data_IF_815900778062
#
_entry.id   IF_815900778062
#
_cell.length_a   1.000
_cell.length_b   1.000
_cell.length_c   1.000
_cell.angle_alpha   90.00
_cell.angle_beta   90.00
_cell.angle_gamma   90.00
#
_symmetry.space_group_name_H-M   'P 1'
#
loop_
_entity.id
_entity.type
_entity.pdbx_description
1 polymer ?
#
# COMPACT_ATOMS: atom_id res chain seq x y z
N UNK A 1 -27.29 21.78 24.11
CA UNK A 1 -26.89 21.72 22.63
C UNK A 1 -25.56 21.61 22.53
N UNK A 2 -24.89 20.15 22.20
CA UNK A 2 -23.78 19.80 22.47
C UNK A 2 -22.90 20.07 21.09
N UNK A 3 -21.42 21.05 21.03
CA UNK A 3 -21.21 21.70 20.45
C UNK A 3 -20.20 20.16 19.53
N UNK A 4 -20.57 19.90 18.76
CA UNK A 4 -19.45 18.64 18.03
C UNK A 4 -18.07 19.32 17.73
N UNK A 5 -16.95 18.78 18.37
CA UNK A 5 -16.01 18.75 18.68
C UNK A 5 -15.61 17.90 17.64
N UNK A 6 -14.17 18.45 16.65
CA UNK A 6 -13.27 17.15 16.29
C UNK A 6 -13.30 16.29 14.60
N UNK A 7 -13.56 17.30 13.92
CA UNK A 7 -12.81 16.63 12.84
C UNK A 7 -11.41 17.32 12.64
N UNK A 8 -10.50 16.18 13.43
CA UNK A 8 -9.35 17.06 13.00
C UNK A 8 -8.94 17.38 11.64
N UNK A 9 -8.83 18.74 11.37
CA UNK A 9 -7.76 18.95 10.28
C UNK A 9 -6.64 18.38 9.91
N UNK A 10 -6.98 17.51 8.78
CA UNK A 10 -5.97 17.05 8.06
C UNK A 10 -5.57 17.91 7.25
N UNK A 11 -3.84 18.30 7.40
CA UNK A 11 -3.46 19.35 6.24
C UNK A 11 -4.00 18.46 5.32
N UNK A 12 -4.34 19.02 3.90
CA UNK A 12 -4.78 18.39 2.82
C UNK A 12 -2.86 17.71 2.48
N UNK A 13 -3.02 16.52 2.26
CA UNK A 13 -1.63 15.96 2.15
C UNK A 13 -0.78 16.27 0.66
N UNK A 14 -0.31 16.95 0.65
CA UNK A 14 0.37 16.89 -1.07
C UNK A 14 0.27 15.93 -1.69
N UNK A 15 -0.08 15.64 -2.69
CA UNK A 15 0.13 14.06 -3.22
C UNK A 15 1.76 14.20 -4.05
N UNK A 16 1.78 15.07 -4.69
CA UNK A 16 3.31 15.72 -4.93
C UNK A 16 4.48 15.44 -3.95
N UNK A 17 4.18 15.88 -2.88
CA UNK A 17 5.15 15.32 -1.44
C UNK A 17 5.00 13.80 -0.96
N UNK A 18 3.71 13.22 -0.79
CA UNK A 18 3.62 11.74 -0.75
C UNK A 18 4.20 10.87 -1.75
N UNK A 19 4.15 11.44 -2.68
CA UNK A 19 5.21 10.58 -3.97
C UNK A 19 6.72 11.00 -3.88
N UNK A 20 7.24 11.89 -3.31
CA UNK A 20 8.23 11.82 -3.48
C UNK A 20 8.77 11.10 -1.75
N UNK A 21 7.70 11.65 -0.59
CA UNK A 21 8.44 10.50 0.29
C UNK A 21 8.01 9.10 0.37
N UNK A 22 7.71 8.69 -0.81
CA UNK A 22 7.48 7.16 -0.65
C UNK A 22 8.92 6.57 -1.10
N UNK A 23 10.19 7.07 -1.78
CA UNK A 23 11.20 6.95 -2.39
C UNK A 23 11.45 6.48 -1.27
N UNK A 24 11.64 7.15 0.04
CA UNK A 24 12.79 7.60 1.55
C UNK A 24 12.17 6.77 2.53
N UNK A 25 10.52 6.33 2.92
CA UNK A 25 10.19 5.73 3.68
C UNK A 25 8.88 4.96 3.50
N UNK A 26 8.46 4.12 4.12
CA UNK A 26 7.31 3.97 3.95
C UNK A 26 6.43 4.61 4.30
N UNK A 27 4.84 4.68 3.42
CA UNK A 27 3.36 5.88 3.79
C UNK A 27 2.95 5.14 4.91
N UNK A 28 2.37 6.49 5.99
CA UNK A 28 1.90 6.92 6.76
C UNK A 28 -0.02 5.75 6.05
N UNK A 29 -0.53 5.12 7.40
CA UNK A 29 -2.44 4.94 6.62
C UNK A 29 -2.70 6.33 6.19
N UNK A 30 -3.09 7.53 6.51
CA UNK A 30 -3.40 8.63 6.20
C UNK A 30 -3.02 8.88 4.55
N UNK A 31 -1.48 9.08 4.27
CA UNK A 31 -0.93 8.99 3.07
C UNK A 31 -1.22 8.35 2.02
N UNK A 32 -1.70 6.98 2.52
CA UNK A 32 -2.48 5.51 1.79
C UNK A 32 -3.47 5.99 1.45
N UNK A 33 -4.50 6.39 2.26
CA UNK A 33 -5.84 6.82 2.30
C UNK A 33 -6.23 7.96 0.90
N UNK A 34 -5.00 8.82 1.06
CA UNK A 34 -4.91 10.05 0.18
C UNK A 34 -4.65 9.59 -1.09
N UNK A 35 -3.60 8.78 -1.18
CA UNK A 35 -3.72 7.89 -2.74
C UNK A 35 -4.97 7.39 -2.88
N UNK A 36 -5.36 6.68 -2.78
CA UNK A 36 -6.46 5.79 -2.75
C UNK A 36 -7.61 6.01 -3.21
N UNK A 37 -8.11 7.65 -2.25
CA UNK A 37 -9.31 8.15 -2.78
C UNK A 37 -9.06 8.92 -3.96
N UNK A 38 -8.06 9.46 -4.13
CA UNK A 38 -7.74 10.27 -5.16
C UNK A 38 -7.46 9.56 -6.48
N UNK A 39 -7.52 7.95 -6.90
CA UNK A 39 -7.02 7.17 -7.30
C UNK A 39 -7.08 7.52 -9.21
N UNK A 40 -7.99 8.60 -9.36
CA UNK A 40 -8.28 8.86 -10.44
C UNK A 40 -7.05 9.87 -10.77
N UNK A 41 -6.34 10.15 -10.29
CA UNK A 41 -5.36 11.38 -10.29
C UNK A 41 -4.26 10.95 -10.78
N UNK A 42 -4.41 9.54 -10.73
CA UNK A 42 -2.67 8.18 -10.78
C UNK A 42 -3.22 7.50 -11.71
N UNK A 43 -1.65 7.45 -12.59
CA UNK A 43 -1.51 6.45 -13.59
C UNK A 43 -1.90 4.91 -12.74
N UNK A 44 -3.15 4.05 -13.36
CA UNK A 44 -3.19 2.78 -13.18
C UNK A 44 -2.51 1.91 -14.23
N UNK A 45 -1.71 1.24 -13.35
CA UNK A 45 -0.65 0.43 -14.22
C UNK A 45 -1.48 -0.68 -14.89
N UNK A 46 -1.74 -0.81 -15.68
CA UNK A 46 -2.02 -2.23 -17.02
C UNK A 46 -1.59 -3.41 -16.61
N UNK A 47 -0.21 -3.70 -16.15
CA UNK A 47 0.61 -4.70 -15.95
C UNK A 47 1.65 -4.80 -14.45
N UNK A 48 1.55 -6.11 -13.95
CA UNK A 48 2.64 -5.82 -12.51
C UNK A 48 4.06 -5.20 -13.40
N UNK A 49 5.14 -5.00 -12.73
CA UNK A 49 6.14 -4.28 -12.44
C UNK A 49 7.20 -5.46 -12.85
N UNK A 50 8.32 -5.46 -13.43
CA UNK A 50 8.97 -6.79 -13.33
C UNK A 50 10.56 -6.00 -12.63
N UNK A 51 10.54 -6.70 -11.55
CA UNK A 51 11.28 -6.86 -10.20
C UNK A 51 11.91 -4.79 -10.10
N UNK A 52 10.69 -4.24 -9.52
CA UNK A 52 11.20 -2.92 -9.40
C UNK A 52 11.75 -2.66 -8.32
N UNK A 53 12.69 -1.58 -8.43
CA UNK A 53 13.56 -0.94 -7.32
C UNK A 53 12.82 -0.23 -6.20
N UNK A 54 13.69 -0.47 -4.84
CA UNK A 54 13.15 0.03 -3.84
C UNK A 54 12.08 1.50 -3.73
N UNK A 55 11.57 1.72 -3.03
CA UNK A 55 11.08 3.08 -3.19
C UNK A 55 10.07 3.26 -4.24
N UNK A 56 9.91 1.83 -5.37
CA UNK A 56 8.78 2.09 -6.25
C UNK A 56 7.46 2.20 -5.80
N UNK A 57 6.14 2.68 -6.38
CA UNK A 57 4.97 2.62 -5.65
C UNK A 57 3.77 2.42 -7.52
N UNK A 58 3.52 1.80 -7.29
CA UNK A 58 2.27 1.42 -8.29
C UNK A 58 0.86 1.56 -7.79
N UNK A 59 -0.33 1.79 -8.72
CA UNK A 59 -1.61 1.49 -8.59
C UNK A 59 -2.27 0.88 -9.52
N UNK A 60 -3.00 0.12 -8.87
CA UNK A 60 -3.52 -1.43 -9.95
C UNK A 60 -5.37 -1.82 -9.47
N UNK A 61 -5.96 -1.51 -10.32
CA UNK A 61 -7.31 -1.92 -10.23
C UNK A 61 -7.18 -3.21 -10.41
N UNK A 62 -7.80 -3.98 -8.89
CA UNK A 62 -7.42 -5.39 -8.02
C UNK A 62 -8.58 -6.47 -9.09
N UNK A 63 -9.77 -5.95 -9.78
CA UNK A 63 -10.79 -6.87 -10.29
C UNK A 63 -10.16 -6.78 -11.99
N UNK A 64 -9.57 -5.69 -12.58
CA UNK A 64 -8.62 -6.37 -13.77
C UNK A 64 -7.36 -6.77 -14.04
N UNK A 65 -6.95 -6.37 -13.01
CA UNK A 65 -5.04 -7.56 -12.61
C UNK A 65 -4.98 -7.82 -11.66
N UNK A 66 -5.99 -9.59 -11.60
CA UNK A 66 -5.88 -9.94 -10.06
C UNK A 66 -4.42 -10.53 -10.01
N UNK A 67 -3.58 -10.86 -11.06
CA UNK A 67 -1.91 -11.36 -10.35
C UNK A 67 -1.22 -10.38 -10.21
N UNK A 68 -1.23 -8.68 -9.87
CA UNK A 68 -0.72 -7.38 -10.07
C UNK A 68 0.71 -7.64 -8.79
N UNK A 69 0.47 -8.59 -7.80
CA UNK A 69 1.81 -9.42 -7.03
C UNK A 69 2.49 -9.98 -7.71
N UNK A 70 2.58 -10.65 -9.07
CA UNK A 70 3.57 -11.35 -9.64
C UNK A 70 4.41 -10.09 -10.42
N UNK A 71 5.36 -9.80 -9.44
CA UNK A 71 6.40 -8.79 -9.88
C UNK A 71 7.84 -9.19 -10.15
N UNK A 72 8.05 -10.22 -10.51
CA UNK A 72 9.45 -10.96 -10.84
C UNK A 72 10.58 -11.08 -9.24
N UNK A 73 9.94 -10.68 -8.15
CA UNK A 73 11.04 -10.73 -7.10
C UNK A 73 10.48 -12.21 -6.37
N UNK A 74 12.17 -12.57 -6.05
CA UNK A 74 11.63 -13.64 -5.25
C UNK A 74 11.21 -13.86 -3.28
N UNK A 75 9.97 -13.78 -3.28
CA UNK A 75 9.50 -13.42 -1.78
C UNK A 75 9.46 -14.69 -1.07
N UNK A 76 9.62 -14.36 0.02
CA UNK A 76 10.09 -15.63 1.16
C UNK A 76 9.08 -16.43 1.35
N UNK A 77 9.05 -17.72 0.53
CA UNK A 77 7.65 -18.74 0.92
C UNK A 77 7.37 -19.19 2.41
N UNK A 78 6.49 -20.05 2.17
CA UNK A 78 6.22 -20.73 3.51
C UNK A 78 6.64 -22.09 3.44
N UNK A 79 6.33 -23.30 4.54
CA UNK A 79 7.42 -24.35 4.56
C UNK A 79 7.47 -25.42 3.32
N UNK A 80 5.95 -25.29 2.19
CA UNK A 80 5.60 -25.61 1.54
C UNK A 80 6.72 -25.05 -0.01
N UNK A 81 7.38 -24.54 0.30
CA UNK A 81 8.09 -23.63 -0.55
C UNK A 81 7.30 -23.01 -1.91
N UNK A 82 6.05 -23.03 -1.83
CA UNK A 82 5.46 -22.90 -2.90
C UNK A 82 4.48 -21.61 -2.82
N UNK A 83 3.79 -21.23 -1.81
CA UNK A 83 3.15 -20.33 -1.18
C UNK A 83 3.78 -19.01 -0.68
N UNK A 84 4.05 -17.88 -1.20
CA UNK A 84 4.26 -16.42 -0.77
C UNK A 84 3.75 -16.62 0.90
N UNK A 85 4.86 -16.14 2.30
CA UNK A 85 4.53 -16.10 3.28
C UNK A 85 4.18 -14.41 3.32
N UNK A 86 3.17 -13.94 2.89
CA UNK A 86 2.54 -12.75 2.99
C UNK A 86 1.42 -12.73 4.44
N UNK A 87 2.28 -11.40 5.19
CA UNK A 87 1.51 -11.22 6.54
C UNK A 87 -0.07 -10.44 6.33
N UNK A 88 -0.65 -10.56 6.52
CA UNK A 88 -2.02 -9.58 7.05
C UNK A 88 -2.48 -9.01 7.98
N UNK A 89 -2.78 -7.25 7.84
CA UNK A 89 -2.88 -6.47 8.51
C UNK A 89 -4.03 -5.75 8.49
N UNK A 90 -4.88 -4.93 9.46
CA UNK A 90 -5.69 -4.01 9.34
C UNK A 90 -4.64 -2.47 10.13
N UNK A 91 -4.90 -1.68 8.92
CA UNK A 91 -4.28 -0.23 10.01
C UNK A 91 -5.25 0.60 9.47
N UNK A 92 -4.78 1.58 10.63
CA UNK A 92 -5.90 2.48 11.02
C UNK A 92 -5.11 3.77 10.86
N UNK A 93 -6.31 4.96 10.45
CA UNK A 93 -5.76 6.13 10.47
C UNK A 93 -6.52 6.85 11.36
N UNK A 94 -5.97 7.58 12.27
CA UNK A 94 -6.41 8.13 13.79
C UNK A 94 -6.55 6.60 14.66
N UNK A 95 -7.79 6.75 14.82
CA UNK A 95 -8.67 5.92 15.17
C UNK A 95 -9.47 4.89 14.92
N UNK A 96 -9.40 4.83 13.31
CA UNK A 96 -10.21 4.30 12.63
C UNK A 96 -9.45 3.37 12.08
N UNK A 97 -9.99 2.29 11.62
CA UNK A 97 -9.53 0.93 10.62
C UNK A 97 -10.12 1.16 9.30
N UNK A 98 -8.63 1.27 8.48
CA UNK A 98 -9.69 1.90 7.06
C UNK A 98 -8.58 1.14 5.79
N UNK A 99 -7.83 0.75 6.54
CA UNK A 99 -7.12 -0.46 5.27
C UNK A 99 -6.37 -1.79 6.07
N UNK A 100 -6.87 -2.77 4.80
CA UNK A 100 -5.95 -3.82 4.72
C UNK A 100 -4.63 -3.90 4.14
N UNK A 101 -3.33 -4.37 4.81
CA UNK A 101 -2.16 -4.47 4.35
C UNK A 101 -1.49 -5.61 4.22
N UNK A 102 -1.26 -6.02 2.47
CA UNK A 102 -0.63 -7.46 2.71
C UNK A 102 1.23 -6.82 2.75
N UNK A 103 1.79 -7.65 3.80
CA UNK A 103 2.97 -7.15 3.83
C UNK A 103 4.21 -9.02 3.59
N UNK A 104 4.57 -8.61 2.76
CA UNK A 104 5.90 -9.74 2.67
C UNK A 104 7.01 -9.15 2.33
N UNK A 105 8.25 -10.11 2.72
CA UNK A 105 10.08 -10.35 2.80
C UNK A 105 10.18 -10.95 1.58
N UNK A 106 11.52 -10.44 1.01
CA UNK A 106 12.21 -10.90 0.19
C UNK A 106 13.17 -11.89 0.60
N UNK A 107 13.29 -13.10 -0.13
CA UNK A 107 14.12 -14.39 -0.09
C UNK A 107 15.49 -14.46 0.08
N UNK A 108 16.10 -13.20 -0.35
CA UNK A 108 17.69 -13.31 -0.68
C UNK A 108 17.68 -11.88 0.68
N UNK A 109 17.25 -11.09 0.98
CA UNK A 109 17.03 -9.77 1.43
C UNK A 109 15.82 -9.54 2.32
N UNK A 110 16.72 -9.75 3.51
CA UNK A 110 15.24 -9.38 4.35
C UNK A 110 14.63 -8.04 4.63
N UNK A 111 15.80 -6.94 4.18
CA UNK A 111 15.72 -5.22 4.27
C UNK A 111 14.57 -5.35 3.34
N UNK A 112 14.51 -5.64 1.88
CA UNK A 112 13.87 -5.80 1.10
C UNK A 112 12.38 -6.46 1.10
N UNK A 113 11.41 -5.32 1.07
CA UNK A 113 10.12 -5.61 1.44
C UNK A 113 9.27 -5.32 0.50
N UNK A 114 8.03 -5.82 0.29
CA UNK A 114 6.51 -5.27 -0.02
C UNK A 114 5.07 -5.29 0.82
N UNK A 115 4.60 -3.68 0.78
CA UNK A 115 3.60 -3.72 1.19
C UNK A 115 2.26 -3.28 0.00
N UNK A 116 1.00 -3.98 0.20
CA UNK A 116 0.27 -3.63 -0.73
C UNK A 116 -0.87 -3.53 0.15
N UNK A 117 -2.14 -2.31 -0.62
CA UNK A 117 -2.72 -2.14 0.48
C UNK A 117 -4.20 -1.69 -0.68
N UNK A 118 -5.38 -1.70 0.52
CA UNK A 118 -6.49 -1.35 -0.19
C UNK A 118 -7.69 -1.02 0.91
N UNK A 119 -8.85 -0.18 0.73
CA UNK A 119 -9.33 0.03 1.44
C UNK A 119 -10.59 -0.81 2.21
N UNK A 120 -10.76 -0.50 3.46
CA UNK A 120 -11.71 -1.69 3.79
C UNK A 120 -13.18 -1.11 3.37
N UNK A 121 -13.40 -2.17 2.68
CA UNK A 121 -15.42 -2.10 2.04
C UNK A 121 -15.97 -1.48 3.23
N UNK A 122 -16.52 0.07 3.21
CA UNK A 122 -17.80 0.13 4.16
C UNK A 122 -19.02 -1.41 3.88
#
# INVERSE_FOLDING_TARGET
>A
MAETRLFSLTPQLDIEQILLEAQHRWLRPAEICEILRNYRKFHIAPEPPNKPPSGSLFLFDRKVLRYFRKDGHNWRKKKDGKTVKEAHERLKAGSVEVLHCYYAHGEENVNFQRRSYWMLEE
#
